data_IF_495879450557
#
_entry.id   IF_495879450557
#
_cell.length_a   1.000
_cell.length_b   1.000
_cell.length_c   1.000
_cell.angle_alpha   90.00
_cell.angle_beta   90.00
_cell.angle_gamma   90.00
#
_symmetry.space_group_name_H-M   'P 1'
#
loop_
_entity.id
_entity.type
_entity.pdbx_description
1 polymer ?
#
# COMPACT_ATOMS: atom_id res chain seq x y z
N UNK A 1 -7.43 -8.87 -9.66
CA UNK A 1 -7.29 -7.53 -10.14
C UNK A 1 -5.80 -7.35 -9.58
N UNK A 2 -4.99 -6.95 -10.52
CA UNK A 2 -3.37 -5.63 -9.21
C UNK A 2 -3.97 -4.78 -8.39
N UNK A 3 -3.45 -4.97 -7.86
CA UNK A 3 -3.34 -4.21 -6.45
C UNK A 3 -2.19 -3.48 -5.84
N UNK A 4 -1.63 -2.30 -5.96
CA UNK A 4 -0.80 -1.77 -5.19
C UNK A 4 -1.08 -1.10 -3.87
N UNK A 5 0.10 -1.77 -3.30
CA UNK A 5 -0.41 -1.08 -1.82
C UNK A 5 1.18 -0.57 -1.40
N UNK A 6 0.57 0.63 -0.32
CA UNK A 6 2.04 1.16 0.52
C UNK A 6 1.11 2.04 1.66
N UNK A 7 2.11 2.31 2.60
CA UNK A 7 1.75 2.62 3.95
C UNK A 7 2.98 3.34 4.65
N UNK A 8 2.79 4.07 5.70
CA UNK A 8 3.57 3.71 6.65
C UNK A 8 3.67 2.96 7.82
N UNK A 9 4.59 3.05 8.94
CA UNK A 9 4.39 2.24 10.43
C UNK A 9 3.10 2.33 10.48
N UNK A 10 2.31 3.78 10.67
CA UNK A 10 0.85 3.52 11.30
C UNK A 10 -0.52 2.70 10.49
N UNK A 11 0.02 2.68 8.93
CA UNK A 11 -0.81 1.77 8.41
C UNK A 11 -0.40 0.39 8.13
N UNK A 12 0.95 -0.38 8.88
CA UNK A 12 1.88 -1.11 8.66
C UNK A 12 0.83 -2.68 8.58
N UNK A 13 -0.12 -2.75 9.72
CA UNK A 13 -0.52 -3.84 10.16
C UNK A 13 -1.87 -4.33 9.12
N UNK A 14 -2.27 -3.09 8.85
CA UNK A 14 -3.48 -3.14 8.04
C UNK A 14 -3.10 -3.14 6.69
N UNK A 15 -1.95 -2.76 5.94
CA UNK A 15 -1.44 -3.22 4.89
C UNK A 15 -1.43 -4.67 4.58
N UNK A 16 -0.38 -4.81 5.46
CA UNK A 16 -0.10 -6.33 5.69
C UNK A 16 -1.40 -7.37 5.65
N UNK A 17 -2.44 -7.18 6.68
CA UNK A 17 -3.61 -7.57 6.46
C UNK A 17 -4.41 -7.75 4.89
N UNK A 18 -4.74 -6.73 4.75
CA UNK A 18 -5.19 -6.27 2.88
C UNK A 18 -4.36 -7.16 2.09
N UNK A 19 -2.92 -7.45 2.43
CA UNK A 19 -2.55 -8.11 1.28
C UNK A 19 -2.80 -9.65 1.40
N UNK A 20 -2.29 -9.93 2.60
CA UNK A 20 -3.23 -11.18 2.53
C UNK A 20 -4.68 -11.75 2.07
N UNK A 21 -5.72 -10.75 2.69
CA UNK A 21 -7.10 -10.64 2.28
C UNK A 21 -7.13 -10.91 1.01
N UNK A 22 -6.64 -10.02 0.08
CA UNK A 22 -6.96 -9.48 -1.45
C UNK A 22 -6.40 -11.31 -1.96
N UNK A 23 -5.10 -11.58 -2.00
CA UNK A 23 -4.34 -12.47 -2.30
C UNK A 23 -5.49 -13.79 -1.92
N UNK A 24 -5.67 -13.72 -1.07
CA UNK A 24 -6.78 -15.19 -0.67
C UNK A 24 -8.03 -14.77 -1.33
N UNK A 25 -8.70 -13.72 -1.93
CA UNK A 25 -9.48 -13.78 -2.86
C UNK A 25 -9.52 -13.13 -4.13
N UNK A 26 -8.17 -13.43 -4.54
CA UNK A 26 -8.05 -13.79 -5.94
C UNK A 26 -7.75 -12.42 -6.65
N UNK A 27 -6.86 -11.76 -5.83
CA UNK A 27 -6.29 -10.34 -6.31
C UNK A 27 -5.16 -10.40 -6.41
N UNK A 28 -4.21 -9.62 -6.82
CA UNK A 28 -3.10 -9.89 -7.03
C UNK A 28 -2.34 -8.35 -6.35
N UNK A 29 -2.02 -8.67 -4.93
CA UNK A 29 -1.69 -7.83 -4.55
C UNK A 29 -0.17 -7.45 -4.57
N UNK A 30 0.26 -6.39 -4.38
CA UNK A 30 1.63 -5.88 -4.64
C UNK A 30 2.18 -5.11 -3.59
N UNK A 31 3.04 -5.34 -2.48
CA UNK A 31 3.83 -4.45 -1.53
C UNK A 31 4.67 -3.45 -1.98
N UNK A 32 4.21 -2.15 -1.93
CA UNK A 32 5.35 -1.35 -2.09
C UNK A 32 6.06 -1.06 -0.87
N UNK A 33 5.32 -1.07 -0.13
CA UNK A 33 6.39 -0.92 1.76
C UNK A 33 5.40 -0.01 2.55
N UNK A 34 5.86 -0.13 3.83
CA UNK A 34 6.93 -0.77 4.50
C UNK A 34 6.86 -2.03 4.67
N UNK A 35 8.24 -2.76 4.50
CA UNK A 35 7.96 -3.93 4.46
C UNK A 35 8.33 -4.53 5.98
N UNK A 36 8.44 -3.55 7.05
CA UNK A 36 9.03 -4.38 8.26
C UNK A 36 8.53 -2.53 8.95
N UNK A 37 7.65 -3.00 10.05
CA UNK A 37 7.44 -1.94 11.24
C UNK A 37 8.37 -0.70 11.50
N UNK A 38 8.60 0.01 11.23
CA UNK A 38 9.19 1.12 11.76
C UNK A 38 8.77 2.52 12.39
N UNK A 39 8.40 2.64 13.51
CA UNK A 39 7.99 3.77 14.03
C UNK A 39 7.78 4.93 13.74
N UNK A 40 9.23 5.50 13.21
CA UNK A 40 9.92 6.92 12.60
C UNK A 40 9.87 6.97 11.08
N UNK A 41 9.40 5.53 10.30
CA UNK A 41 9.23 5.74 8.76
C UNK A 41 8.39 7.14 8.34
N UNK A 42 8.52 7.53 7.18
CA UNK A 42 7.58 8.76 6.55
C UNK A 42 7.06 7.85 5.43
N UNK A 43 5.66 8.40 5.46
CA UNK A 43 5.03 7.91 4.50
C UNK A 43 4.77 8.11 2.59
N UNK A 44 6.06 9.36 2.37
CA UNK A 44 5.53 10.26 1.55
C UNK A 44 6.34 8.68 0.17
N UNK A 45 7.72 8.27 0.20
CA UNK A 45 8.28 7.03 -0.48
C UNK A 45 6.88 6.03 -1.00
N UNK A 46 6.49 5.41 0.20
CA UNK A 46 6.05 4.13 -0.10
C UNK A 46 4.31 4.39 -1.10
N UNK A 47 3.18 5.66 -0.66
CA UNK A 47 3.01 5.94 -1.31
C UNK A 47 2.52 6.52 -2.94
N UNK A 48 4.41 7.56 -2.90
CA UNK A 48 4.15 7.43 -4.31
C UNK A 48 4.89 6.26 -4.94
N UNK A 49 5.71 5.53 -4.58
CA UNK A 49 5.69 3.96 -5.25
C UNK A 49 4.30 3.26 -5.82
N UNK A 50 3.67 3.17 -4.87
CA UNK A 50 2.07 2.38 -5.35
C UNK A 50 1.17 3.61 -6.19
N UNK A 51 1.20 4.50 -6.08
CA UNK A 51 0.77 5.60 -7.55
C UNK A 51 0.95 5.44 -8.16
N UNK A 52 2.78 5.85 -8.67
CA UNK A 52 3.30 5.88 -9.94
C UNK A 52 3.10 4.27 -10.94
N UNK A 53 2.86 3.09 -9.91
CA UNK A 53 2.88 1.56 -10.52
C UNK A 53 1.59 1.95 -10.75
N UNK A 54 0.59 2.38 -10.12
CA UNK A 54 -0.66 2.18 -10.30
C UNK A 54 -0.92 3.17 -11.81
N UNK A 55 -0.73 4.00 -11.94
CA UNK A 55 -0.52 5.28 -12.62
C UNK A 55 -0.10 4.58 -14.26
N UNK A 56 1.17 3.67 -13.93
CA UNK A 56 2.06 3.14 -15.15
C UNK A 56 1.01 1.61 -15.62
N UNK A 57 -0.39 1.08 -14.63
CA UNK A 57 -0.80 -0.11 -15.19
C UNK A 57 -2.54 0.23 -15.23
N UNK A 58 -2.80 0.77 -16.04
CA UNK A 58 -4.42 0.93 -16.44
C UNK A 58 -5.20 0.00 -16.16
N UNK A 59 -5.06 -1.27 -15.92
CA UNK A 59 -6.28 -2.17 -15.41
C UNK A 59 -5.93 -2.28 -13.61
N UNK A 60 -5.07 -1.45 -13.31
CA UNK A 60 -4.47 -1.80 -11.40
C UNK A 60 -5.38 -0.66 -10.77
N UNK A 61 -5.69 -0.80 -9.91
CA UNK A 61 -6.09 -0.13 -8.18
C UNK A 61 -5.09 0.26 -7.41
N UNK A 62 -4.90 1.43 -6.53
CA UNK A 62 -3.62 1.59 -5.57
C UNK A 62 -4.62 2.04 -4.47
N UNK A 63 -3.95 1.19 -2.85
CA UNK A 63 -4.11 1.30 -2.12
C UNK A 63 -3.35 2.19 -1.26
N UNK A 64 -3.58 3.42 -0.35
CA UNK A 64 -2.65 4.03 0.43
C UNK A 64 -2.98 3.69 1.73
N UNK A 65 -2.30 4.03 2.62
CA UNK A 65 -2.57 3.69 4.71
C UNK A 65 -1.75 4.05 5.16
N UNK A 66 -2.74 5.60 6.39
CA UNK A 66 -1.80 5.49 6.93
C UNK A 66 -2.81 6.27 8.44
N UNK A 67 -2.23 6.51 9.64
CA UNK A 67 -2.86 6.91 10.42
C UNK A 67 -4.24 7.26 10.45
N UNK A 68 -4.65 8.65 9.23
CA UNK A 68 -5.75 9.12 9.41
C UNK A 68 -5.93 8.89 7.49
N UNK A 69 -5.18 8.76 6.46
CA UNK A 69 -5.20 8.37 4.99
C UNK A 69 -5.37 9.37 4.60
N UNK A 70 -5.31 10.81 5.34
CA UNK A 70 -5.33 12.03 4.85
C UNK A 70 -3.89 12.92 4.16
N UNK A 71 -2.94 12.15 4.57
CA UNK A 71 -1.51 12.90 3.94
C UNK A 71 -1.09 11.93 3.09
N UNK A 72 -1.68 10.50 3.27
CA UNK A 72 -1.65 9.31 2.15
C UNK A 72 -1.94 9.53 0.79
N UNK A 73 -3.19 10.19 0.37
CA UNK A 73 -3.99 10.62 -0.74
C UNK A 73 -3.33 11.44 -1.68
#
# INVERSE_FOLDING_TARGET
>A
MRVYLGSDHAGYELKNHLVEWLGAHGHEAVDCGPHIYDAQDDYPPFCLRAAEKTAADPDSLGIVIGGSGNGEQ
#
